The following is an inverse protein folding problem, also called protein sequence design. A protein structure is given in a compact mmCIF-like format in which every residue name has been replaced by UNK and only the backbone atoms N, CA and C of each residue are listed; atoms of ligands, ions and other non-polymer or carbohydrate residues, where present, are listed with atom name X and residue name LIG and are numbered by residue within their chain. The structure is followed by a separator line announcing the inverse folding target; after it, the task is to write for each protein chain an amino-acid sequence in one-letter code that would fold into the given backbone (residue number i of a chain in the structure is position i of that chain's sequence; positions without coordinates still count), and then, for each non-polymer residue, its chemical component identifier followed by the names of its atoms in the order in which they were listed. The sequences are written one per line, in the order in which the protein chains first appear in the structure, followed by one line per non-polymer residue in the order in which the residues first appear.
data_IF_601790615285
#
_entry.id   IF_601790615285
#
_cell.length_a   1.000
_cell.length_b   1.000
_cell.length_c   1.000
_cell.angle_alpha   90.00
_cell.angle_beta   90.00
_cell.angle_gamma   90.00
#
_symmetry.space_group_name_H-M   'P 1'
#
loop_
_entity.id
_entity.type
_entity.pdbx_description
1 polymer ?
#
# COMPACT_ATOMS: atom_id res chain seq x y z
N UNK A 1 -1.27 -9.97 -12.66
CA UNK A 1 -2.54 -10.30 -11.34
C UNK A 1 -3.94 -9.49 -11.56
N UNK A 2 -5.06 -9.96 -11.62
CA UNK A 2 -6.10 -9.17 -10.77
C UNK A 2 -6.32 -9.63 -9.29
N UNK A 3 -5.88 -8.37 -8.43
CA UNK A 3 -6.59 -8.63 -7.17
C UNK A 3 -8.17 -8.38 -6.97
N UNK A 4 -8.85 -8.70 -6.19
CA UNK A 4 -9.98 -8.54 -5.10
C UNK A 4 -9.86 -7.17 -3.90
N UNK A 5 -10.29 -6.13 -3.56
CA UNK A 5 -10.30 -5.75 -2.81
C UNK A 5 -10.40 -6.34 -1.30
N UNK A 6 -10.93 -7.86 -1.21
CA UNK A 6 -10.89 -8.68 -0.04
C UNK A 6 -9.35 -9.01 0.07
N UNK A 7 -8.58 -9.26 -0.98
CA UNK A 7 -6.88 -9.82 -0.82
C UNK A 7 -6.40 -8.50 -0.90
N UNK A 8 -6.31 -7.43 -1.62
CA UNK A 8 -6.33 -6.06 -1.32
C UNK A 8 -5.93 -5.37 0.36
N UNK A 9 -7.34 -6.07 0.76
CA UNK A 9 -7.83 -5.45 2.37
C UNK A 9 -6.83 -6.60 3.28
N UNK A 10 -6.31 -7.37 3.39
CA UNK A 10 -5.81 -8.90 3.91
C UNK A 10 -4.19 -8.25 3.87
N UNK A 11 -3.70 -7.52 2.92
CA UNK A 11 -2.03 -7.02 2.98
C UNK A 11 -2.11 -5.82 3.70
N UNK A 12 -2.80 -5.23 3.85
CA UNK A 12 -3.19 -3.61 4.59
C UNK A 12 -3.66 -4.17 5.81
N UNK A 13 -4.18 -5.26 6.21
CA UNK A 13 -4.36 -5.54 7.57
C UNK A 13 -3.01 -6.04 8.19
N UNK A 14 -2.50 -6.77 7.42
CA UNK A 14 -0.89 -7.30 7.92
C UNK A 14 -0.06 -6.42 8.22
N UNK A 15 0.17 -5.33 7.60
CA UNK A 15 0.72 -3.90 7.84
C UNK A 15 0.75 -3.65 9.58
N UNK A 16 -0.33 -3.92 10.16
CA UNK A 16 -0.36 -4.22 11.69
C UNK A 16 -0.03 -5.14 13.14
N UNK A 17 0.10 -6.06 11.85
CA UNK A 17 0.47 -7.37 12.66
C UNK A 17 2.10 -7.04 13.22
N UNK A 18 2.28 -7.54 14.51
CA UNK A 18 3.44 -7.36 15.40
C UNK A 18 4.91 -8.58 14.56
N UNK A 19 4.30 -9.17 13.63
CA UNK A 19 5.78 -9.68 12.82
C UNK A 19 6.10 -9.12 12.18
N UNK A 20 7.56 -8.51 12.36
CA UNK A 20 8.24 -7.11 11.38
C UNK A 20 8.57 -8.26 9.93
N UNK A 21 8.49 -9.35 10.09
CA UNK A 21 8.54 -10.39 8.59
C UNK A 21 7.17 -9.64 7.64
N UNK A 22 6.05 -9.72 8.45
CA UNK A 22 4.86 -10.02 8.03
C UNK A 22 4.49 -8.36 7.51
N UNK A 23 5.04 -7.58 8.13
CA UNK A 23 4.90 -5.78 7.85
C UNK A 23 5.08 -5.64 6.46
N UNK A 24 7.15 -5.96 6.55
CA UNK A 24 7.92 -5.75 5.25
C UNK A 24 7.22 -6.27 4.32
N UNK A 25 6.81 -7.70 4.33
CA UNK A 25 6.22 -8.33 2.95
C UNK A 25 5.24 -7.77 2.10
N UNK A 26 4.14 -7.61 3.31
CA UNK A 26 3.10 -6.37 3.04
C UNK A 26 3.42 -5.70 2.51
N UNK A 27 3.85 -4.49 3.28
CA UNK A 27 4.51 -3.19 2.73
C UNK A 27 5.35 -3.51 0.85
N UNK A 28 5.57 -4.48 0.93
CA UNK A 28 6.55 -4.86 0.04
C UNK A 28 5.61 -5.17 -1.16
N UNK A 29 4.39 -6.42 -1.15
CA UNK A 29 3.27 -6.46 -2.10
C UNK A 29 2.65 -5.39 -2.17
N UNK A 30 2.10 -4.35 -1.30
CA UNK A 30 1.75 -3.05 -1.63
C UNK A 30 2.19 -2.43 -2.88
N UNK A 31 3.52 -2.03 -2.70
CA UNK A 31 4.63 -1.31 -3.29
C UNK A 31 4.18 -1.65 -4.81
N UNK A 32 4.35 -2.88 -4.98
CA UNK A 32 4.50 -3.69 -6.15
C UNK A 32 2.96 -3.54 -6.84
N UNK A 33 2.01 -3.08 -6.04
CA UNK A 33 0.85 -3.51 -7.00
C UNK A 33 0.43 -1.50 -7.13
N UNK A 34 1.36 -0.82 -6.54
CA UNK A 34 0.74 0.22 -7.16
C UNK A 34 1.98 1.18 -7.95
N UNK A 35 2.94 0.45 -8.18
CA UNK A 35 4.58 1.06 -9.10
C UNK A 35 3.70 2.03 -10.14
N UNK A 36 3.68 3.42 -10.67
CA UNK A 36 3.31 3.98 -11.62
C UNK A 36 3.79 3.04 -13.17
N UNK A 37 2.64 3.11 -14.06
CA UNK A 37 3.16 2.24 -15.39
C UNK A 37 2.87 1.42 -15.55
N UNK A 38 2.77 0.12 -14.25
CA UNK A 38 1.64 -1.21 -14.31
C UNK A 38 0.50 -0.96 -14.69
N UNK A 39 0.18 -2.10 -15.79
CA UNK A 39 -1.09 -2.28 -16.23
C UNK A 39 -2.41 -2.54 -15.68
N UNK A 40 -2.24 -2.68 -14.33
CA UNK A 40 -3.18 -2.31 -13.88
C UNK A 40 -3.01 -1.91 -12.21
N UNK A 41 -2.33 -0.92 -12.41
CA UNK A 41 -1.71 0.28 -11.03
C UNK A 41 -3.15 0.84 -10.96
N UNK A 42 -3.48 1.34 -11.95
CA UNK A 42 -4.47 2.34 -11.20
C UNK A 42 -5.32 1.68 -10.74
N UNK A 43 -5.99 0.66 -11.03
CA UNK A 43 -6.87 -0.11 -10.51
C UNK A 43 -7.00 -0.96 -9.23
N UNK A 44 -5.87 -1.43 -8.60
CA UNK A 44 -4.84 -1.47 -7.36
C UNK A 44 -5.38 -0.38 -6.47
N UNK A 45 -4.75 0.70 -7.15
CA UNK A 45 -4.90 2.04 -6.50
C UNK A 45 -6.29 2.49 -6.16
N UNK A 46 -7.21 2.19 -6.94
CA UNK A 46 -8.32 2.35 -6.74
C UNK A 46 -9.06 1.43 -5.66
N UNK A 47 -8.81 0.51 -5.38
CA UNK A 47 -8.76 -0.88 -4.46
C UNK A 47 -8.12 -0.18 -3.13
N UNK A 48 -7.12 0.32 -3.46
CA UNK A 48 -6.22 0.41 -1.79
C UNK A 48 -7.11 1.79 -1.21
N UNK A 49 -7.82 2.71 -2.21
CA UNK A 49 -8.44 3.66 -1.62
C UNK A 49 -9.63 3.19 -0.88
N UNK A 50 -10.42 2.55 -1.52
CA UNK A 50 -12.04 1.93 -1.08
C UNK A 50 -11.55 1.00 0.07
N UNK A 51 -10.57 0.37 0.25
CA UNK A 51 -10.45 -0.11 1.70
C UNK A 51 -9.56 0.43 2.64
N UNK A 52 -9.42 2.34 2.06
CA UNK A 52 -9.41 2.81 3.86
C UNK A 52 -7.31 2.67 3.91
N UNK A 53 -6.73 2.68 2.86
CA UNK A 53 -5.27 1.75 3.04
C UNK A 53 -4.27 3.38 3.41
N UNK A 54 -4.64 4.23 2.95
CA UNK A 54 -4.48 5.60 3.26
C UNK A 54 -3.63 5.94 4.74
N UNK A 55 -4.68 5.69 5.55
CA UNK A 55 -4.97 5.61 7.17
C UNK A 55 -3.79 4.55 7.50
N UNK A 56 -4.22 3.31 7.31
CA UNK A 56 -2.83 2.63 7.80
C UNK A 56 -1.89 2.33 7.43
N UNK A 57 -1.49 3.05 5.91
CA UNK A 57 -0.38 3.07 5.83
C UNK A 57 0.85 4.41 6.32
N UNK A 58 0.19 5.67 6.77
CA UNK A 58 0.15 6.35 7.09
C UNK A 58 1.15 5.79 8.36
N UNK A 59 0.24 5.12 9.66
CA UNK A 59 0.40 4.70 10.45
C UNK A 59 1.64 3.54 10.72
N UNK A 60 1.76 2.84 9.65
CA UNK A 60 3.15 2.15 9.05
C UNK A 60 4.31 3.03 8.70
N UNK A 61 3.86 3.74 8.69
CA UNK A 61 5.21 4.79 7.96
C UNK A 61 5.73 5.63 9.37
N UNK A 62 4.94 5.86 10.41
CA UNK A 62 5.13 6.76 11.36
C UNK A 62 5.83 5.78 12.65
N UNK A 63 5.61 4.83 12.76
CA UNK A 63 6.08 3.66 13.52
C UNK A 63 7.29 3.73 14.02
N UNK A 64 7.42 3.77 15.02
CA UNK A 64 8.58 3.87 15.83
C UNK A 64 9.60 2.14 15.70
N UNK A 65 8.88 1.58 15.86
CA UNK A 65 9.21 0.18 16.18
C UNK A 65 9.02 -0.73 14.84
N UNK A 66 8.90 -0.31 13.94
CA UNK A 66 8.40 -0.92 12.29
C UNK A 66 10.03 -0.54 11.49
N UNK A 67 10.24 -2.09 10.83
CA UNK A 67 11.21 -2.38 9.96
C UNK A 67 11.30 -0.93 9.04
N UNK A 68 12.57 -0.44 8.82
CA UNK A 68 12.84 0.63 7.60
C UNK A 68 12.65 0.47 6.55
N UNK A 69 12.55 -0.78 6.13
CA UNK A 69 11.98 -1.05 4.70
C UNK A 69 10.37 -0.62 4.47
N UNK A 70 10.08 -1.47 5.56
CA UNK A 70 8.08 -1.33 6.01
C UNK A 70 7.56 0.11 5.67
N UNK A 71 8.83 0.83 6.53
CA UNK A 71 8.82 2.12 6.51
C UNK A 71 8.65 3.07 5.06
N UNK A 72 9.55 2.74 4.33
CA UNK A 72 9.88 3.01 3.24
C UNK A 72 8.75 2.82 2.03
N UNK A 73 8.70 1.36 2.04
CA UNK A 73 7.84 1.16 1.93
C UNK A 73 6.05 1.44 1.59
N UNK A 74 5.90 2.34 2.71
CA UNK A 74 4.80 2.53 2.86
C UNK A 74 4.61 3.84 2.37
N UNK A 75 5.60 4.69 2.69
CA UNK A 75 5.55 6.26 2.03
C UNK A 75 5.57 6.04 0.76
N UNK A 76 6.44 5.29 -0.16
CA UNK A 76 6.52 5.24 -1.51
C UNK A 76 4.34 4.91 -1.86
N UNK A 77 4.24 3.83 -1.54
CA UNK A 77 2.71 3.41 -1.56
C UNK A 77 1.74 5.17 -1.36
N UNK A 78 2.09 5.52 -0.29
CA UNK A 78 1.15 6.83 -0.55
C UNK A 78 1.77 7.58 -1.65
N UNK A 79 2.96 7.86 -1.76
CA UNK A 79 2.89 9.11 -3.31
C UNK A 79 2.60 8.22 -4.38
N UNK A 80 2.56 7.02 -4.54
CA UNK A 80 2.11 6.37 -5.98
C UNK A 80 0.54 6.44 -6.03
N UNK A 81 -0.27 6.52 -4.74
CA UNK A 81 -1.50 7.07 -4.58
C UNK A 81 -1.60 7.93 -5.03
N UNK A 82 -1.63 9.02 -4.08
CA UNK A 82 -1.54 10.53 -4.74
C UNK A 82 -1.23 10.36 -5.93
N UNK A 83 -0.19 10.10 -6.49
CA UNK A 83 0.16 10.57 -8.26
C UNK A 83 -1.33 10.00 -8.97
N UNK A 84 -2.08 8.56 -8.91
CA UNK A 84 -3.03 7.93 -9.27
C UNK A 84 -4.38 8.67 -9.35
N UNK A 85 -4.04 9.37 -7.91
CA UNK A 85 -5.42 10.32 -7.69
C UNK A 85 -5.72 11.21 -8.33
N UNK A 86 -3.77 12.07 -8.76
CA UNK A 86 -3.42 13.17 -9.78
C UNK A 86 -4.19 12.69 -11.38
N UNK A 87 -3.67 11.61 -11.93
CA UNK A 87 -4.25 11.26 -12.95
C UNK A 87 -5.13 11.08 -13.15
N UNK A 88 -5.98 10.38 -12.38
CA UNK A 88 -8.05 10.51 -12.19
C UNK A 88 -8.48 11.67 -12.31
N UNK A 89 -8.13 13.00 -11.35
CA UNK A 89 -8.55 14.19 -11.57
C UNK A 89 -8.56 15.16 -13.34
N UNK A 90 -8.00 14.04 -14.13
CA UNK A 90 -7.05 15.13 -15.44
C UNK A 90 -8.22 14.24 -16.51
#
# INVERSE_FOLDING_TARGET
MLLSGAEIGRFVAMLRNPSSILKSCAAFALLQFSIPGGRHAVHHATLLQSVGAARVLRGAAAAATAPIEAKIFARIVLRNLEHHQMEQSI
#
